data_IF_390482316057
#
_entry.id   IF_390482316057
#
_cell.length_a   1.000
_cell.length_b   1.000
_cell.length_c   1.000
_cell.angle_alpha   90.00
_cell.angle_beta   90.00
_cell.angle_gamma   90.00
#
_symmetry.space_group_name_H-M   'P 1'
#
loop_
_entity.id
_entity.type
_entity.pdbx_description
1 polymer ?
#
# COMPACT_ATOMS: atom_id res chain seq x y z
N UNK A 1 7.81 -12.44 11.82
CA UNK A 1 6.76 -12.58 11.32
C UNK A 1 6.42 -12.54 9.85
N UNK A 2 5.39 -13.06 9.46
CA UNK A 2 5.43 -12.70 7.96
C UNK A 2 4.32 -11.84 7.74
N UNK A 3 4.77 -10.41 6.63
CA UNK A 3 3.58 -9.47 6.85
C UNK A 3 3.28 -9.49 5.04
N UNK A 4 2.25 -9.38 4.54
CA UNK A 4 2.02 -9.22 3.21
C UNK A 4 0.40 -8.96 2.77
N UNK A 5 0.55 -8.18 1.79
CA UNK A 5 -0.62 -7.76 1.33
C UNK A 5 -1.04 -8.16 -0.77
N UNK A 6 -1.98 -8.32 -0.72
CA UNK A 6 -2.72 -8.58 -2.01
C UNK A 6 -2.94 -7.30 -2.58
N UNK A 7 -3.52 -6.41 -2.23
CA UNK A 7 -4.40 -5.43 -2.03
C UNK A 7 -3.21 -3.96 -2.74
N UNK A 8 -1.82 -4.24 -3.06
CA UNK A 8 -1.20 -2.84 -2.75
C UNK A 8 -1.65 -2.32 -4.28
N UNK A 9 -2.07 -1.16 -4.60
CA UNK A 9 -2.77 -0.97 -5.78
C UNK A 9 -1.35 -0.19 -6.24
N UNK A 10 -1.37 -0.65 -7.69
CA UNK A 10 -0.76 -0.08 -8.48
C UNK A 10 -1.06 0.41 -9.82
N UNK A 11 -0.66 1.78 -10.39
CA UNK A 11 -1.02 2.06 -11.51
C UNK A 11 -0.10 0.51 -13.10
N UNK A 12 -1.40 0.56 -13.59
CA UNK A 12 -1.03 -0.55 -14.95
C UNK A 12 0.00 0.45 -15.89
N UNK A 13 -0.90 1.26 -16.67
CA UNK A 13 -0.57 2.52 -17.62
C UNK A 13 -0.68 3.83 -17.18
N UNK A 14 -0.42 4.88 -18.14
CA UNK A 14 -0.37 6.27 -17.79
C UNK A 14 -1.80 6.64 -18.35
N UNK A 15 -2.36 7.38 -17.50
CA UNK A 15 -3.22 7.99 -17.40
C UNK A 15 -3.45 9.07 -18.25
N UNK A 16 -4.54 9.24 -19.20
CA UNK A 16 -5.54 10.77 -19.53
C UNK A 16 -6.39 11.52 -19.02
N UNK A 17 -6.23 12.26 -18.23
CA UNK A 17 -7.76 12.55 -18.23
C UNK A 17 -8.39 14.02 -18.73
N UNK A 18 -9.71 13.66 -18.98
CA UNK A 18 -10.33 14.53 -19.94
C UNK A 18 -11.57 14.86 -19.24
N UNK A 19 -12.21 14.23 -18.62
CA UNK A 19 -13.37 14.22 -18.07
C UNK A 19 -13.35 14.36 -15.97
N UNK A 20 -13.89 15.21 -15.38
CA UNK A 20 -13.87 15.55 -14.09
C UNK A 20 -13.83 14.13 -12.92
N UNK A 21 -13.80 12.98 -13.57
CA UNK A 21 -13.77 11.87 -12.38
C UNK A 21 -12.70 10.65 -13.26
N UNK A 22 -12.15 11.49 -14.30
CA UNK A 22 -11.20 10.59 -14.76
C UNK A 22 -9.76 10.01 -13.72
N UNK A 23 -9.78 10.96 -13.00
CA UNK A 23 -8.77 11.06 -11.84
C UNK A 23 -9.43 10.00 -10.29
N UNK A 24 -10.24 10.03 -10.61
CA UNK A 24 -10.86 9.07 -9.19
C UNK A 24 -10.60 7.87 -8.85
N UNK A 25 -9.98 7.47 -7.74
CA UNK A 25 -9.56 6.07 -7.32
C UNK A 25 -10.49 5.53 -8.09
N UNK A 26 -11.57 5.29 -7.38
CA UNK A 26 -12.72 3.91 -8.06
C UNK A 26 -13.07 3.84 -9.34
N UNK A 27 -12.91 4.96 -10.24
CA UNK A 27 -13.22 5.17 -11.40
C UNK A 27 -11.97 4.41 -12.19
N UNK A 28 -10.63 4.98 -11.88
CA UNK A 28 -9.52 4.00 -12.24
C UNK A 28 -9.38 2.51 -11.80
N UNK A 29 -10.05 1.90 -10.89
CA UNK A 29 -9.69 0.79 -10.32
C UNK A 29 -10.86 -0.20 -11.10
N UNK A 30 -12.46 0.54 -11.60
CA UNK A 30 -13.20 0.25 -12.17
C UNK A 30 -13.48 0.01 -14.00
N UNK A 31 -11.95 0.74 -14.42
CA UNK A 31 -12.00 0.91 -15.67
C UNK A 31 -10.30 0.32 -15.97
N UNK A 32 -10.21 -0.58 -14.70
CA UNK A 32 -9.03 -1.27 -14.92
C UNK A 32 -7.33 -0.78 -15.01
N UNK A 33 -7.08 0.42 -14.70
CA UNK A 33 -5.88 1.67 -14.62
C UNK A 33 -5.30 1.44 -13.68
N UNK A 34 -5.66 0.70 -12.40
CA UNK A 34 -4.84 0.51 -11.45
C UNK A 34 -5.00 -1.15 -11.09
N UNK A 35 -4.25 -1.71 -10.91
CA UNK A 35 -3.79 -2.97 -10.33
C UNK A 35 -3.73 -3.40 -9.06
N UNK A 36 -4.07 -4.17 -8.27
CA UNK A 36 -3.66 -4.63 -7.18
C UNK A 36 -2.64 -5.83 -7.14
N UNK A 37 -1.48 -5.29 -6.81
CA UNK A 37 -0.27 -6.37 -6.50
C UNK A 37 0.01 -7.14 -5.33
N UNK A 38 0.72 -8.22 -5.34
CA UNK A 38 1.00 -8.79 -3.85
C UNK A 38 2.09 -8.36 -3.66
N UNK A 39 2.81 -8.30 -2.59
CA UNK A 39 3.85 -8.02 -1.50
C UNK A 39 4.07 -8.43 -0.33
N UNK A 40 4.97 -9.08 0.35
CA UNK A 40 5.33 -9.71 1.45
C UNK A 40 6.84 -9.26 1.79
N UNK A 41 7.08 -8.96 3.63
CA UNK A 41 8.04 -8.78 4.13
C UNK A 41 8.01 -9.54 4.99
N UNK A 42 9.41 -10.09 5.78
CA UNK A 42 9.68 -10.68 6.86
C UNK A 42 9.62 -9.47 7.98
N UNK A 43 9.54 -9.73 9.32
CA UNK A 43 9.64 -8.33 9.89
C UNK A 43 9.66 -9.26 11.54
N UNK A 44 9.99 -8.58 12.04
CA UNK A 44 10.17 -8.78 13.66
C UNK A 44 9.29 -7.93 14.50
N UNK A 45 8.36 -9.11 14.62
CA UNK A 45 7.08 -8.10 15.90
C UNK A 45 7.12 -7.69 17.24
N UNK A 46 7.23 -6.16 17.52
CA UNK A 46 7.11 -5.31 18.51
C UNK A 46 5.83 -5.21 18.77
N UNK A 47 5.58 -5.63 20.47
CA UNK A 47 4.25 -5.69 21.16
C UNK A 47 4.10 -4.36 21.30
N UNK A 48 2.99 -3.62 21.32
CA UNK A 48 3.13 -2.57 22.37
C UNK A 48 1.92 -1.75 22.13
N UNK A 49 1.68 -0.46 23.25
CA UNK A 49 0.18 -0.26 23.53
C UNK A 49 0.14 1.11 22.44
N UNK A 50 1.19 1.80 22.23
CA UNK A 50 1.17 2.83 21.03
C UNK A 50 0.43 2.58 19.80
N UNK A 51 0.19 1.18 19.26
CA UNK A 51 -0.94 1.78 18.06
C UNK A 51 -2.26 0.92 18.35
N UNK A 52 -3.01 1.67 17.53
CA UNK A 52 -5.20 0.96 17.75
C UNK A 52 -5.09 -0.23 17.12
N UNK A 53 -5.95 -1.28 18.15
CA UNK A 53 -5.96 -2.25 17.53
C UNK A 53 -6.77 -2.33 15.96
N UNK A 54 -5.91 -3.04 15.24
CA UNK A 54 -6.06 -3.47 13.86
C UNK A 54 -5.23 -2.22 13.32
N UNK A 55 -3.88 -1.88 14.08
CA UNK A 55 -3.48 -0.81 13.12
C UNK A 55 -1.80 -1.18 13.02
N UNK A 56 -1.28 -1.25 12.33
CA UNK A 56 0.33 -1.71 12.39
C UNK A 56 1.15 -0.72 11.92
N UNK A 57 2.55 -0.81 12.51
CA UNK A 57 3.35 0.72 12.27
C UNK A 57 4.14 -0.44 12.08
N UNK A 58 5.20 0.01 10.45
CA UNK A 58 6.44 -0.65 9.95
C UNK A 58 7.65 0.52 9.74
N UNK A 59 8.92 0.19 10.41
CA UNK A 59 9.68 0.94 10.20
C UNK A 59 10.38 0.60 8.57
N UNK A 60 10.29 1.68 7.70
CA UNK A 60 11.08 2.13 6.36
C UNK A 60 12.31 2.40 6.40
N UNK A 61 13.26 2.12 7.24
CA UNK A 61 14.86 2.81 7.45
C UNK A 61 15.62 1.19 6.83
N UNK A 62 14.82 0.01 7.26
CA UNK A 62 15.75 -1.27 7.26
C UNK A 62 15.89 -1.41 5.59
N UNK A 63 16.59 -1.24 5.24
CA UNK A 63 16.87 -1.83 3.45
C UNK A 63 16.70 -3.19 3.42
N UNK A 64 17.33 -4.11 4.50
CA UNK A 64 16.79 -5.36 4.39
C UNK A 64 15.51 -5.96 4.32
N UNK A 65 14.67 -5.27 4.55
CA UNK A 65 13.23 -5.34 4.69
C UNK A 65 11.91 -4.38 4.45
N UNK A 66 12.12 -4.08 3.10
CA UNK A 66 11.93 -2.85 2.59
C UNK A 66 10.54 -2.60 2.32
N UNK A 67 9.90 -2.16 4.03
CA UNK A 67 8.14 -2.15 4.39
C UNK A 67 7.39 -1.28 3.37
N UNK A 68 7.78 -0.14 2.85
CA UNK A 68 7.26 0.78 1.63
C UNK A 68 6.75 -0.33 0.28
N UNK A 69 7.20 -1.47 0.24
CA UNK A 69 6.80 -2.64 -0.49
C UNK A 69 5.41 -2.59 -0.49
N UNK A 70 5.38 -2.43 0.78
CA UNK A 70 3.47 -2.69 1.48
C UNK A 70 2.21 -1.55 0.96
N UNK A 71 3.09 -0.44 0.40
CA UNK A 71 2.43 0.31 0.08
C UNK A 71 2.17 1.20 -0.77
N UNK A 72 1.10 1.68 -1.37
CA UNK A 72 -0.11 1.86 -2.29
C UNK A 72 1.32 2.96 -3.83
N UNK A 73 1.00 2.65 -4.83
CA UNK A 73 1.73 3.11 -5.61
C UNK A 73 1.04 4.06 -6.43
N UNK A 74 -0.34 4.28 -6.03
CA UNK A 74 -1.24 5.72 -6.60
C UNK A 74 -0.51 6.65 -5.73
N UNK A 75 -0.96 7.81 -6.54
CA UNK A 75 -0.33 9.07 -5.77
C UNK A 75 -1.53 9.95 -6.37
N UNK A 76 -1.75 10.75 -4.70
CA UNK A 76 -2.42 12.25 -4.87
C UNK A 76 -2.52 12.79 -6.11
N UNK A 77 -3.83 12.59 -7.00
CA UNK A 77 -3.63 13.47 -8.11
C UNK A 77 -3.09 15.18 -8.20
N UNK A 78 -3.63 15.59 -7.09
CA UNK A 78 -3.63 17.25 -7.08
C UNK A 78 -1.75 17.44 -6.74
N UNK A 79 -0.90 16.72 -5.84
CA UNK A 79 0.26 17.04 -5.41
C UNK A 79 1.19 16.20 -5.60
N UNK A 80 0.60 14.73 -6.36
CA UNK A 80 1.90 13.87 -6.80
C UNK A 80 2.17 13.42 -5.41
N UNK A 81 1.96 13.02 -4.42
CA UNK A 81 2.37 12.59 -3.07
C UNK A 81 1.78 11.29 -3.14
N UNK A 82 2.81 10.23 -2.68
CA UNK A 82 2.23 9.00 -2.17
C UNK A 82 1.58 8.77 -0.67
N UNK A 83 0.90 7.98 -0.93
CA UNK A 83 0.37 7.37 0.05
C UNK A 83 0.96 6.40 1.60
N UNK A 84 2.65 7.11 1.81
CA UNK A 84 2.78 6.15 3.20
C UNK A 84 2.71 5.61 3.96
N UNK A 85 1.40 6.39 4.67
CA UNK A 85 0.89 6.38 6.03
C UNK A 85 -0.38 5.53 5.95
N UNK A 86 -0.40 4.98 4.84
CA UNK A 86 -1.74 4.12 4.45
C UNK A 86 -1.46 2.68 3.98
N UNK A 87 -2.17 1.52 4.36
CA UNK A 87 -1.94 0.55 3.49
C UNK A 87 -2.81 -0.37 4.20
N UNK A 88 -3.36 -1.71 3.38
CA UNK A 88 -3.59 -2.87 4.13
C UNK A 88 -2.99 -4.04 4.11
N UNK A 89 -2.58 -4.48 5.16
CA UNK A 89 -1.67 -5.92 5.05
C UNK A 89 -2.56 -7.06 5.82
N UNK A 90 -1.96 -8.43 5.86
CA UNK A 90 -2.28 -9.25 7.16
C UNK A 90 -0.91 -9.83 7.26
N UNK A 91 -0.98 -10.31 8.40
CA UNK A 91 0.27 -10.62 9.14
C UNK A 91 0.41 -12.33 9.49
N UNK A 92 0.98 -12.86 9.30
CA UNK A 92 1.13 -14.59 9.34
C UNK A 92 2.12 -14.85 10.52
N UNK A 93 1.70 -15.60 11.48
CA UNK A 93 2.92 -16.22 12.03
C UNK A 93 3.05 -17.52 11.52
N UNK A 94 4.35 -17.88 11.62
CA UNK A 94 5.07 -19.25 11.16
C UNK A 94 5.37 -19.82 12.39
N UNK A 95 5.03 -20.89 13.34
CA UNK A 95 5.07 -21.32 14.30
C UNK A 95 4.32 -22.95 14.30
#
# INVERSE_FOLDING_TARGET
MLVYSERVANFKDTILGVESDDFQFSNLMKNGHIQLDYAEIKAVAIVTSATKKGVLYCNMMDMKNPANALTTRVVDQISGNYNYKMGVAKNKENW
#
